data_IF_021124318938
#
_entry.id   IF_021124318938
#
_cell.length_a   1.000
_cell.length_b   1.000
_cell.length_c   1.000
_cell.angle_alpha   90.00
_cell.angle_beta   90.00
_cell.angle_gamma   90.00
#
_symmetry.space_group_name_H-M   'P 1'
#
loop_
_entity.id
_entity.type
_entity.pdbx_description
1 polymer ?
#
# COMPACT_ATOMS: atom_id res chain seq x y z
N UNK A 1 -24.54 -21.60 1.65
CA UNK A 1 -23.51 -22.40 1.08
C UNK A 1 -22.11 -22.33 1.98
N UNK A 2 -20.97 -23.05 1.69
CA UNK A 2 -19.65 -23.05 2.58
C UNK A 2 -18.95 -21.71 2.39
N UNK A 3 -18.89 -20.81 3.61
CA UNK A 3 -17.70 -19.61 3.39
C UNK A 3 -16.43 -20.22 2.55
N UNK A 4 -16.33 -19.16 1.58
CA UNK A 4 -14.88 -19.74 1.27
C UNK A 4 -13.88 -19.56 1.82
N UNK A 5 -12.68 -20.63 1.80
CA UNK A 5 -11.28 -20.26 2.38
C UNK A 5 -11.03 -19.49 3.00
N UNK A 6 -10.71 -18.57 1.43
CA UNK A 6 -10.27 -17.02 1.43
C UNK A 6 -10.73 -15.80 2.35
N UNK A 7 -12.39 -15.95 2.36
CA UNK A 7 -13.11 -15.27 3.34
C UNK A 7 -12.71 -15.70 4.96
N UNK A 8 -12.58 -16.47 5.16
CA UNK A 8 -12.34 -17.26 6.61
C UNK A 8 -10.77 -16.62 7.07
N UNK A 9 -10.20 -16.51 6.08
CA UNK A 9 -8.94 -16.07 6.04
C UNK A 9 -9.00 -14.26 6.71
N UNK A 10 -9.88 -13.39 5.33
CA UNK A 10 -9.56 -12.28 5.51
C UNK A 10 -10.79 -11.99 7.02
N UNK A 11 -11.44 -12.50 7.41
CA UNK A 11 -12.12 -12.58 8.68
C UNK A 11 -11.55 -12.59 9.67
N UNK A 12 -10.13 -13.45 9.99
CA UNK A 12 -9.54 -13.61 10.99
C UNK A 12 -8.66 -12.68 11.03
N UNK A 13 -8.00 -11.99 9.57
CA UNK A 13 -7.11 -11.34 9.61
C UNK A 13 -7.80 -9.76 10.49
N UNK A 14 -9.19 -9.56 10.02
CA UNK A 14 -9.46 -8.12 10.20
C UNK A 14 -9.93 -8.20 11.65
N UNK A 15 -10.17 -9.22 12.20
CA UNK A 15 -10.47 -9.59 13.82
C UNK A 15 -9.30 -9.20 14.74
N UNK A 16 -8.41 -10.02 13.92
CA UNK A 16 -6.79 -9.89 14.47
C UNK A 16 -6.39 -8.73 14.99
N UNK A 17 -6.20 -7.44 13.58
CA UNK A 17 -6.26 -6.21 13.60
C UNK A 17 -6.87 -5.21 14.19
N UNK A 18 -8.22 -5.69 14.43
CA UNK A 18 -9.54 -5.16 15.44
C UNK A 18 -9.26 -4.95 17.05
N UNK A 19 -8.33 -6.46 17.44
CA UNK A 19 -7.66 -6.84 18.60
C UNK A 19 -6.71 -5.96 19.27
N UNK A 20 -5.57 -5.95 18.43
CA UNK A 20 -4.64 -5.61 18.19
C UNK A 20 -4.19 -4.27 17.21
N UNK A 21 -4.74 -3.50 17.24
CA UNK A 21 -4.38 -2.04 16.05
C UNK A 21 -2.89 -2.28 16.28
N UNK A 22 -2.62 -1.73 15.18
CA UNK A 22 -0.88 -1.66 14.56
C UNK A 22 -0.63 -0.08 14.47
N UNK A 23 0.36 0.77 14.79
CA UNK A 23 0.39 1.72 14.48
C UNK A 23 0.73 2.25 13.30
N UNK A 24 0.41 3.27 12.70
CA UNK A 24 0.28 4.10 11.54
C UNK A 24 -0.60 3.68 10.12
N UNK A 25 -1.38 2.74 10.56
CA UNK A 25 -2.78 2.57 9.80
C UNK A 25 -4.18 2.19 10.76
N UNK A 26 -4.93 2.44 9.95
CA UNK A 26 -6.25 1.58 10.19
C UNK A 26 -6.57 0.89 9.16
N UNK A 27 -7.70 0.15 9.06
CA UNK A 27 -8.05 -0.95 8.22
C UNK A 27 -9.71 -1.18 8.73
N UNK A 28 -10.53 -1.35 8.08
CA UNK A 28 -11.88 -1.80 7.85
C UNK A 28 -12.58 -1.82 6.92
N UNK A 29 -13.65 -1.85 6.83
CA UNK A 29 -14.53 -2.73 5.50
C UNK A 29 -15.07 -1.42 4.32
N UNK A 30 -14.81 -1.61 3.27
CA UNK A 30 -15.66 -0.51 2.37
C UNK A 30 -17.14 -0.91 2.70
N UNK A 31 -17.48 -1.58 2.75
CA UNK A 31 -19.11 -2.21 3.11
C UNK A 31 -18.73 -3.53 3.75
N UNK A 32 -19.63 -3.78 4.92
CA UNK A 32 -19.80 -4.89 6.12
C UNK A 32 -20.65 -6.21 5.03
N UNK A 33 -20.88 -6.29 4.02
CA UNK A 33 -21.43 -7.24 3.31
C UNK A 33 -19.97 -7.74 2.20
N UNK A 34 -18.97 -7.27 2.10
CA UNK A 34 -18.07 -7.24 1.25
C UNK A 34 -16.26 -7.43 1.96
N UNK A 35 -16.16 -8.15 2.18
CA UNK A 35 -14.98 -9.10 3.44
C UNK A 35 -13.80 -8.96 2.12
N UNK A 36 -13.71 -8.76 0.39
CA UNK A 36 -12.47 -8.19 -0.13
C UNK A 36 -12.65 -6.83 -0.17
N UNK A 37 -13.29 -6.30 0.04
CA UNK A 37 -12.99 -4.79 -0.39
C UNK A 37 -12.68 -3.90 1.04
N UNK A 38 -11.14 -3.69 1.13
CA UNK A 38 -11.06 -3.00 2.73
C UNK A 38 -10.50 -1.44 2.60
N UNK A 39 -11.24 -0.53 3.10
CA UNK A 39 -10.51 0.89 3.44
C UNK A 39 -9.48 0.76 4.08
N UNK A 40 -8.04 1.41 3.82
CA UNK A 40 -7.06 1.65 4.79
C UNK A 40 -7.00 3.27 4.94
N UNK A 41 -6.86 3.55 6.04
CA UNK A 41 -6.21 4.91 6.83
C UNK A 41 -5.11 5.08 7.02
N UNK A 42 -3.91 5.57 6.05
CA UNK A 42 -2.47 5.70 6.18
C UNK A 42 -2.03 7.00 6.68
N UNK A 43 -1.37 6.95 8.11
CA UNK A 43 -0.73 7.76 8.53
C UNK A 43 0.83 7.91 8.28
N UNK A 44 0.88 9.50 7.49
CA UNK A 44 2.46 9.71 7.21
C UNK A 44 3.61 9.14 8.37
N UNK A 45 4.12 8.42 8.08
CA UNK A 45 5.67 8.09 8.97
C UNK A 45 6.15 9.54 9.33
N UNK A 46 6.72 9.45 10.60
CA UNK A 46 7.36 10.46 11.23
C UNK A 46 8.56 10.33 10.28
N UNK A 47 9.09 11.66 10.79
CA UNK A 47 10.93 12.00 10.22
C UNK A 47 10.67 11.69 8.08
N UNK A 48 9.53 11.74 7.93
CA UNK A 48 9.68 11.63 6.28
C UNK A 48 8.85 12.88 5.39
N UNK A 49 8.88 12.70 4.43
CA UNK A 49 8.14 14.03 4.01
C UNK A 49 6.90 13.96 3.65
N UNK A 50 6.44 12.76 4.10
CA UNK A 50 4.84 12.34 4.28
C UNK A 50 4.07 12.73 5.54
N UNK A 51 4.83 12.90 6.91
CA UNK A 51 4.61 13.23 8.06
C UNK A 51 3.52 14.56 8.02
N UNK A 52 2.76 13.51 9.10
CA UNK A 52 1.79 14.54 9.17
C UNK A 52 0.52 14.32 8.47
N UNK A 53 0.66 13.39 6.79
CA UNK A 53 -0.35 13.13 6.07
C UNK A 53 -1.32 12.08 6.49
N UNK A 54 -2.71 11.88 6.05
CA UNK A 54 -3.57 10.98 5.65
C UNK A 54 -4.18 10.35 4.75
N UNK A 55 -3.42 9.23 4.67
CA UNK A 55 -3.79 8.57 2.68
C UNK A 55 -4.40 7.63 3.11
N UNK A 56 -5.69 7.47 2.29
CA UNK A 56 -6.54 7.01 2.24
C UNK A 56 -6.84 6.06 1.29
N UNK A 57 -6.65 4.74 1.57
CA UNK A 57 -6.23 3.22 0.18
C UNK A 57 -7.52 2.93 0.00
N UNK A 58 -7.61 1.79 -0.80
CA UNK A 58 -8.42 0.56 -0.99
C UNK A 58 -7.37 -0.68 -1.46
N UNK A 59 -7.68 -1.76 -0.46
CA UNK A 59 -7.29 -2.85 -0.27
C UNK A 59 -7.93 -3.64 -1.00
N UNK A 60 -8.07 -4.46 -2.08
CA UNK A 60 -8.65 -5.17 -3.02
C UNK A 60 -8.00 -6.79 -2.89
N UNK A 61 -8.67 -7.85 -2.61
CA UNK A 61 -8.14 -8.70 -2.28
C UNK A 61 -9.00 -9.62 -3.54
N UNK A 62 -8.53 -10.76 -4.30
CA UNK A 62 -9.13 -11.66 -4.86
C UNK A 62 -9.49 -13.29 -4.44
N UNK A 63 -10.21 -13.65 -5.00
CA UNK A 63 -10.99 -14.41 -4.95
C UNK A 63 -10.04 -16.04 -4.41
N UNK A 64 -9.12 -16.06 -4.83
CA UNK A 64 -7.54 -16.82 -4.49
C UNK A 64 -6.55 -16.86 -3.27
N UNK A 65 -7.55 -15.57 -2.52
CA UNK A 65 -6.08 -15.25 -1.72
C UNK A 65 -6.58 -15.89 -0.56
N UNK A 66 -5.13 -16.66 -0.27
CA UNK A 66 -3.96 -15.77 -0.30
C UNK A 66 -2.88 -16.36 -1.28
N UNK A 67 -3.63 -16.94 -2.38
CA UNK A 67 -2.32 -17.68 -3.24
C UNK A 67 -2.33 -16.51 -4.19
N UNK A 68 -3.09 -15.66 -4.54
CA UNK A 68 -2.58 -14.36 -5.58
C UNK A 68 -2.48 -12.81 -4.51
N UNK A 69 -1.45 -12.21 -4.30
CA UNK A 69 -1.75 -10.77 -3.42
C UNK A 69 -2.74 -9.92 -3.70
N UNK A 70 -3.23 -9.32 -3.08
CA UNK A 70 -4.20 -8.23 -3.29
C UNK A 70 -4.10 -6.86 -4.18
N UNK A 71 -4.27 -6.13 -4.47
CA UNK A 71 -4.07 -4.44 -5.01
C UNK A 71 -4.39 -4.03 -4.13
N UNK A 72 -3.63 -3.06 -3.85
CA UNK A 72 -3.17 -1.71 -2.89
C UNK A 72 -3.38 -0.41 -3.99
N UNK A 73 -4.63 0.56 -4.33
CA UNK A 73 -4.62 1.64 -4.60
C UNK A 73 -4.87 2.81 -3.26
N UNK A 74 -3.84 3.85 -3.57
CA UNK A 74 -4.59 5.07 -3.06
C UNK A 74 -5.57 5.78 -3.68
N UNK A 75 -6.45 6.22 -2.72
CA UNK A 75 -8.15 7.10 -2.88
C UNK A 75 -7.38 8.66 -3.00
N UNK A 76 -7.01 8.92 -1.60
CA UNK A 76 -5.96 10.26 -1.98
C UNK A 76 -5.23 10.84 -2.59
N UNK A 77 -5.23 11.88 -2.91
CA UNK A 77 -3.91 12.27 -3.61
C UNK A 77 -2.36 12.19 -3.65
N UNK A 78 -1.59 10.76 -3.59
CA UNK A 78 -0.20 11.31 -3.36
C UNK A 78 0.50 11.02 -4.50
N UNK A 79 1.62 11.89 -4.07
CA UNK A 79 3.24 12.00 -5.04
C UNK A 79 4.23 11.31 -4.48
N UNK A 80 4.44 10.17 -5.10
CA UNK A 80 5.66 9.33 -4.69
C UNK A 80 6.25 8.35 -6.24
N UNK A 81 7.58 7.96 -6.11
CA UNK A 81 8.08 7.22 -7.27
C UNK A 81 7.00 5.56 -7.58
N UNK A 82 6.54 4.94 -6.63
CA UNK A 82 6.63 3.84 -6.59
C UNK A 82 4.76 3.55 -6.84
N UNK A 83 4.05 4.95 -6.78
CA UNK A 83 2.83 5.22 -6.75
C UNK A 83 2.42 5.20 -7.98
N UNK A 84 1.66 4.42 -9.06
CA UNK A 84 0.93 4.86 -10.29
C UNK A 84 0.33 6.62 -10.59
N UNK A 85 0.19 7.11 -11.43
CA UNK A 85 -1.06 8.68 -11.43
C UNK A 85 -2.01 8.06 -11.02
N UNK A 86 -2.64 6.86 -11.71
CA UNK A 86 -3.83 6.18 -11.24
C UNK A 86 -3.99 6.02 -9.78
N UNK A 87 -3.38 5.87 -8.64
CA UNK A 87 -3.02 5.86 -7.22
C UNK A 87 -2.59 4.21 -6.77
N UNK A 88 -2.67 3.46 -7.66
CA UNK A 88 -1.88 2.09 -7.94
C UNK A 88 -1.03 1.81 -7.12
N UNK A 89 -0.16 0.78 -6.22
CA UNK A 89 0.86 0.92 -5.43
C UNK A 89 1.34 -0.51 -6.31
N UNK A 90 3.19 -0.13 -6.57
CA UNK A 90 3.73 -1.10 -7.37
C UNK A 90 5.02 -1.19 -6.56
N UNK A 91 4.68 -1.95 -5.25
CA UNK A 91 6.41 -3.03 -4.38
C UNK A 91 6.26 -4.11 -4.79
N UNK A 92 7.25 -4.80 -4.25
CA UNK A 92 7.14 -6.47 -4.64
C UNK A 92 6.52 -7.09 -4.05
N UNK A 93 6.16 -6.84 -3.27
CA UNK A 93 5.44 -8.04 -2.15
C UNK A 93 3.70 -7.63 -2.83
N UNK A 94 3.68 -6.75 -3.75
CA UNK A 94 2.24 -6.96 -3.87
C UNK A 94 2.76 -7.70 -5.42
N UNK A 95 2.97 -7.93 -5.62
CA UNK A 95 3.88 -8.42 -7.28
C UNK A 95 3.33 -10.29 -7.12
N UNK A 96 2.43 -10.64 -7.89
CA UNK A 96 2.48 -12.46 -8.28
C UNK A 96 3.22 -13.10 -7.56
N UNK A 97 3.60 -14.60 -7.44
CA UNK A 97 4.64 -15.12 -6.55
C UNK A 97 5.38 -15.50 -8.13
N UNK A 98 6.65 -16.05 -7.81
CA UNK A 98 7.46 -16.70 -8.79
C UNK A 98 8.44 -15.74 -9.63
N UNK A 99 9.31 -16.24 -10.08
CA UNK A 99 10.42 -15.43 -10.54
C UNK A 99 10.14 -14.14 -11.58
N UNK A 100 10.89 -12.80 -11.11
CA UNK A 100 10.54 -12.08 -12.34
C UNK A 100 11.45 -12.22 -13.28
N UNK A 101 10.91 -12.18 -14.60
CA UNK A 101 11.50 -12.00 -15.79
C UNK A 101 12.70 -11.14 -15.99
N UNK A 102 12.71 -10.13 -15.02
CA UNK A 102 14.12 -9.12 -15.86
C UNK A 102 15.13 -9.46 -14.33
N UNK A 103 14.89 -10.12 -13.50
CA UNK A 103 15.96 -10.21 -12.47
C UNK A 103 16.27 -9.25 -11.77
N UNK A 104 14.98 -8.49 -11.36
CA UNK A 104 14.90 -7.25 -10.57
C UNK A 104 14.71 -7.64 -8.88
N UNK A 105 13.84 -8.50 -8.91
CA UNK A 105 13.25 -9.29 -7.78
C UNK A 105 13.73 -10.82 -7.58
N UNK A 106 13.98 -10.60 -5.94
CA UNK A 106 13.79 -12.54 -6.03
C UNK A 106 12.47 -12.55 -5.34
N UNK A 107 12.20 -14.06 -5.90
CA UNK A 107 11.38 -14.52 -5.48
C UNK A 107 10.86 -14.98 -3.88
N UNK A 108 11.45 -14.34 -3.04
CA UNK A 108 11.34 -14.19 -1.65
C UNK A 108 10.87 -13.10 -1.23
N UNK A 109 10.73 -12.03 -2.01
CA UNK A 109 10.45 -10.26 -1.96
C UNK A 109 8.56 -9.86 -2.57
N UNK A 110 8.44 -11.25 -3.24
CA UNK A 110 7.44 -11.19 -3.95
C UNK A 110 6.04 -12.01 -3.04
N UNK A 111 5.05 -11.41 -3.44
CA UNK A 111 3.87 -12.31 -2.49
C UNK A 111 4.02 -13.56 -2.38
N UNK A 112 3.70 -14.14 -0.94
CA UNK A 112 4.30 -14.92 -0.60
C UNK A 112 2.56 -15.14 0.55
N UNK A 113 2.12 -16.56 0.18
CA UNK A 113 0.49 -16.45 1.17
C UNK A 113 0.85 -16.78 2.57
N UNK A 114 1.80 -16.65 3.26
CA UNK A 114 2.44 -15.87 4.52
C UNK A 114 2.13 -14.01 5.11
N UNK A 115 2.04 -13.75 3.96
CA UNK A 115 1.87 -12.21 4.05
C UNK A 115 0.52 -12.07 4.54
N UNK A 116 0.23 -11.07 5.14
CA UNK A 116 -0.70 -10.46 5.82
C UNK A 116 -1.20 -9.06 5.50
N UNK A 117 -2.44 -8.63 5.65
CA UNK A 117 -2.58 -7.23 5.76
C UNK A 117 -1.68 -6.23 6.75
N UNK A 118 -1.07 -6.67 7.65
CA UNK A 118 -0.05 -6.07 8.68
C UNK A 118 1.18 -5.70 7.71
N UNK A 119 1.64 -7.22 7.03
CA UNK A 119 2.76 -6.85 6.53
C UNK A 119 3.16 -6.33 5.00
N UNK A 120 1.81 -6.09 4.55
CA UNK A 120 1.85 -4.89 3.39
C UNK A 120 1.36 -3.50 3.84
N UNK A 121 1.08 -3.46 4.59
CA UNK A 121 1.16 -1.71 5.46
C UNK A 121 2.33 -1.48 6.33
N UNK A 122 3.23 -2.83 6.80
CA UNK A 122 4.56 -2.19 7.19
C UNK A 122 5.59 -1.81 5.61
N UNK A 123 4.87 -2.88 4.49
CA UNK A 123 6.10 -2.13 3.34
C UNK A 123 5.51 -1.61 2.91
N UNK A 124 4.16 -0.59 2.58
CA UNK A 124 3.85 0.71 2.25
C UNK A 124 4.67 1.79 3.18
N UNK A 125 4.51 1.23 4.17
CA UNK A 125 5.40 2.49 5.42
C UNK A 125 6.68 3.14 5.27
N UNK A 126 7.34 1.57 5.15
CA UNK A 126 8.82 1.54 4.90
C UNK A 126 8.81 2.30 3.15
N UNK A 127 8.08 1.68 2.37
CA UNK A 127 8.05 2.34 0.90
C UNK A 127 8.22 3.97 1.15
N UNK A 128 6.73 4.59 1.62
CA UNK A 128 6.99 5.98 2.00
C UNK A 128 8.10 6.68 2.37
N UNK A 129 9.13 6.00 3.38
CA UNK A 129 10.05 6.55 3.68
C UNK A 129 11.32 6.30 3.18
N UNK A 130 11.56 5.35 2.22
CA UNK A 130 12.57 5.07 1.40
C UNK A 130 11.99 4.75 0.36
N UNK A 131 11.75 5.22 -1.03
CA UNK A 131 11.53 5.19 -2.56
C UNK A 131 12.23 4.60 -2.96
N UNK A 132 12.15 3.55 -3.63
CA UNK A 132 13.11 2.40 -4.41
C UNK A 132 12.59 3.27 -5.85
N UNK A 133 14.14 3.36 -6.54
CA UNK A 133 13.99 4.55 -7.51
C UNK A 133 14.44 3.39 -8.94
N UNK A 134 14.80 1.90 -8.67
CA UNK A 134 14.74 0.80 -9.95
C UNK A 134 13.89 0.97 -10.92
N UNK A 135 13.22 0.42 -10.07
CA UNK A 135 11.60 1.02 -10.85
C UNK A 135 10.78 1.24 -10.60
N UNK A 136 10.61 2.39 -10.99
CA UNK A 136 9.74 3.63 -10.41
C UNK A 136 8.40 3.28 -11.69
N UNK A 137 7.08 3.42 -10.46
CA UNK A 137 5.82 3.17 -11.41
C UNK A 137 5.40 5.19 -11.87
N UNK A 138 6.04 5.88 -11.07
CA UNK A 138 5.45 7.15 -11.90
C UNK A 138 7.28 7.98 -12.26
N UNK A 139 7.73 7.83 -13.20
CA UNK A 139 9.39 8.24 -13.92
C UNK A 139 9.28 9.96 -13.12
N UNK A 140 8.24 10.67 -13.62
CA UNK A 140 8.06 11.89 -13.15
C UNK A 140 8.54 12.32 -11.50
N UNK A 141 7.69 11.61 -10.87
CA UNK A 141 8.48 11.38 -9.33
C UNK A 141 9.50 10.75 -8.97
N UNK A 142 9.75 10.05 -9.55
CA UNK A 142 11.15 9.00 -9.81
C UNK A 142 12.42 10.83 -10.01
N UNK A 143 12.25 10.93 -11.32
CA UNK A 143 13.13 12.18 -11.42
C UNK A 143 13.54 12.96 -10.66
N UNK A 144 12.23 13.96 -10.16
CA UNK A 144 12.21 14.92 -9.24
C UNK A 144 12.67 14.43 -7.80
N UNK A 145 12.73 12.98 -7.69
CA UNK A 145 13.36 12.69 -6.41
C UNK A 145 14.81 12.51 -6.58
N UNK A 146 15.36 12.35 -7.76
CA UNK A 146 17.16 12.47 -7.77
C UNK A 146 17.82 13.06 -8.40
N UNK A 147 16.84 14.23 -9.23
CA UNK A 147 17.38 15.70 -9.36
C UNK A 147 16.90 16.79 -9.03
N UNK A 148 15.58 16.71 -8.80
CA UNK A 148 14.96 18.08 -7.50
C UNK A 148 14.23 18.00 -6.61
N UNK A 149 15.24 17.75 -5.66
CA UNK A 149 14.66 17.51 -4.27
C UNK A 149 13.73 18.49 -3.50
N UNK A 150 13.81 19.78 -3.73
CA UNK A 150 12.82 20.97 -3.56
C UNK A 150 12.11 20.89 -4.73
N UNK A 151 11.06 20.46 -5.41
CA UNK A 151 10.36 20.36 -6.23
C UNK A 151 9.35 19.21 -5.92
N UNK A 152 10.48 18.23 -5.65
CA UNK A 152 9.99 16.96 -5.12
C UNK A 152 8.92 16.87 -3.65
N UNK A 153 9.77 17.35 -2.99
CA UNK A 153 9.18 18.21 -1.85
C UNK A 153 7.91 18.99 -1.45
N UNK A 154 8.03 19.83 -2.78
CA UNK A 154 6.61 20.85 -2.54
C UNK A 154 5.90 20.04 -3.03
N UNK A 155 5.37 19.14 -3.91
CA UNK A 155 4.56 18.09 -4.35
C UNK A 155 4.09 17.63 -3.55
N UNK A 156 4.95 16.78 -2.62
CA UNK A 156 4.52 15.90 -1.52
C UNK A 156 3.89 16.46 -0.33
N UNK A 157 4.51 17.63 0.05
CA UNK A 157 4.12 18.50 1.17
C UNK A 157 2.84 19.13 0.57
N UNK A 158 2.13 19.23 -0.62
CA UNK A 158 0.99 19.75 -1.50
C UNK A 158 -0.36 18.39 -0.95
N UNK A 159 0.44 17.26 -1.32
CA UNK A 159 -0.74 16.16 -1.27
C UNK A 159 -0.64 15.77 0.40
N UNK A 160 -0.34 15.94 1.39
CA UNK A 160 -0.02 15.91 2.52
C UNK A 160 -1.03 16.94 2.95
N UNK A 161 -0.89 18.33 2.98
CA UNK A 161 -2.00 19.08 3.31
C UNK A 161 -3.53 19.10 3.04
N UNK A 162 -3.43 18.78 1.27
CA UNK A 162 -4.92 18.11 0.60
C UNK A 162 -5.27 16.47 1.25
N UNK A 163 -4.56 15.65 1.91
CA UNK A 163 -5.15 14.65 2.81
C UNK A 163 -5.80 14.85 4.16
N UNK A 164 -5.20 16.32 4.73
CA UNK A 164 -5.65 16.61 5.76
C UNK A 164 -7.18 17.39 5.73
N UNK A 165 -7.26 17.55 4.06
CA UNK A 165 -8.65 18.39 3.88
C UNK A 165 -9.85 17.21 3.74
N UNK A 166 -9.33 16.28 2.91
CA UNK A 166 -10.07 15.07 2.61
C UNK A 166 -10.91 14.29 3.70
N UNK A 167 -10.22 14.55 5.17
CA UNK A 167 -10.28 13.81 6.14
C UNK A 167 -12.08 13.95 6.98
#
# INVERSE_FOLDING_TARGET
MATPTSALLLQKQLKELNKKPVEGFSAGLVNDNNIYEWEIMIIGPPDTLYEGGFFKAKLKFPQDYPQMPPTLKFVSEIWHPNVYTNGEVCISILHPPGDDRYGYEQASERWLPVHTVETIMLSVISMLSSPNDESPANVQAAKEWREDPPAFKKKVLRTVRKSLEDM
#
